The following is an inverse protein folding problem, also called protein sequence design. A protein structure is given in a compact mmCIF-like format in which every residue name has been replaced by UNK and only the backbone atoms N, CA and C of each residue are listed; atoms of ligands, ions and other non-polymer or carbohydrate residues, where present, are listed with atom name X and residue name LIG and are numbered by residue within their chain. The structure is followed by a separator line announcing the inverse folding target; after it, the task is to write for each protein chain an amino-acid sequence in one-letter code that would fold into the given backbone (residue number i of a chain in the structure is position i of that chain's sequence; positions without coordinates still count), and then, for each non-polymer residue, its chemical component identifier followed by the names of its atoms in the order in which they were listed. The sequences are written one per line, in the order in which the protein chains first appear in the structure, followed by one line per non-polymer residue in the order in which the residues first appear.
data_IF_781446590106
#
_entry.id   IF_781446590106
#
_cell.length_a   1.000
_cell.length_b   1.000
_cell.length_c   1.000
_cell.angle_alpha   90.00
_cell.angle_beta   90.00
_cell.angle_gamma   90.00
#
_symmetry.space_group_name_H-M   'P 1'
#
loop_
_entity.id
_entity.type
_entity.pdbx_description
1 polymer ?
#
# COMPACT_ATOMS: atom_id res chain seq x y z
N UNK A 1 -32.29 9.44 11.70
CA UNK A 1 -31.99 8.29 10.77
C UNK A 1 -30.13 8.08 10.96
N UNK A 2 -29.79 7.39 11.51
CA UNK A 2 -28.29 6.52 11.74
C UNK A 2 -27.77 6.45 10.52
N UNK A 3 -27.34 7.65 9.39
CA UNK A 3 -26.92 7.17 8.02
C UNK A 3 -25.96 5.86 8.09
N UNK A 4 -25.18 6.11 8.77
CA UNK A 4 -23.64 4.97 9.08
C UNK A 4 -23.34 4.57 10.14
N UNK A 5 -24.77 3.61 10.39
CA UNK A 5 -24.52 2.34 11.40
C UNK A 5 -24.40 0.72 10.25
N UNK A 6 -23.21 0.29 10.37
CA UNK A 6 -23.11 -1.13 9.80
C UNK A 6 -22.92 -2.14 10.30
N UNK A 7 -23.45 -3.19 9.81
CA UNK A 7 -23.31 -4.66 10.44
C UNK A 7 -21.52 -5.18 10.10
N UNK A 8 -21.04 -5.86 10.34
CA UNK A 8 -20.03 -6.33 10.73
C UNK A 8 -20.22 -8.22 10.26
N UNK A 9 -19.76 -8.08 9.22
CA UNK A 9 -19.80 -9.78 8.92
C UNK A 9 -18.58 -10.14 8.90
N UNK A 10 -18.34 -11.41 10.29
CA UNK A 10 -16.95 -12.36 9.76
C UNK A 10 -16.72 -13.49 9.29
N UNK A 11 -15.95 -13.40 8.00
CA UNK A 11 -15.56 -13.80 7.20
C UNK A 11 -14.29 -15.03 7.64
N UNK A 12 -14.79 -16.29 8.07
CA UNK A 12 -13.06 -17.43 8.38
C UNK A 12 -12.11 -17.14 7.16
N UNK A 13 -11.16 -17.49 7.44
CA UNK A 13 -9.74 -16.92 6.57
C UNK A 13 -9.60 -18.48 6.34
N UNK A 14 -9.67 -19.56 7.19
CA UNK A 14 -9.28 -20.68 7.29
C UNK A 14 -11.09 -22.00 7.41
N UNK A 15 -10.50 -23.16 7.50
CA UNK A 15 -11.61 -23.99 7.66
C UNK A 15 -11.26 -24.09 9.27
N UNK A 16 -11.07 -24.55 9.55
CA UNK A 16 -10.72 -24.36 11.49
C UNK A 16 -10.13 -22.47 11.76
N UNK A 17 -11.62 -22.36 12.01
CA UNK A 17 -10.85 -20.79 12.44
C UNK A 17 -11.07 -20.53 14.19
N UNK A 18 -9.99 -21.11 14.86
CA UNK A 18 -10.17 -20.92 16.50
C UNK A 18 -10.07 -19.53 17.17
N UNK A 19 -9.64 -18.67 16.38
CA UNK A 19 -9.36 -17.24 17.09
C UNK A 19 -9.50 -16.22 16.19
N UNK A 20 -9.94 -14.65 16.63
CA UNK A 20 -10.59 -13.95 15.69
C UNK A 20 -9.66 -13.48 14.70
N UNK A 21 -8.31 -13.41 14.78
CA UNK A 21 -6.91 -13.13 13.77
C UNK A 21 -7.61 -13.78 12.53
N UNK A 22 -8.33 -15.10 12.79
CA UNK A 22 -8.63 -16.29 11.46
C UNK A 22 -9.84 -15.77 10.60
N UNK A 23 -10.38 -14.46 11.22
CA UNK A 23 -11.77 -13.99 10.63
C UNK A 23 -11.19 -12.76 9.85
N UNK A 24 -12.02 -12.28 8.92
CA UNK A 24 -11.82 -10.79 8.23
C UNK A 24 -13.47 -10.37 8.65
N UNK A 25 -13.22 -9.16 9.33
CA UNK A 25 -14.06 -8.08 9.30
C UNK A 25 -14.42 -7.68 7.96
N UNK A 26 -16.40 -7.93 7.19
CA UNK A 26 -16.49 -7.35 6.16
C UNK A 26 -17.53 -6.55 6.75
N UNK A 27 -17.53 -5.15 6.48
CA UNK A 27 -18.33 -4.11 6.79
C UNK A 27 -19.08 -3.83 5.25
N UNK A 28 -21.01 -4.26 5.29
CA UNK A 28 -21.75 -3.89 4.49
C UNK A 28 -21.57 -1.84 3.92
N UNK A 29 -21.23 -1.71 2.70
CA UNK A 29 -21.06 -0.34 2.36
C UNK A 29 -21.94 0.49 2.31
N UNK A 30 -21.91 1.66 2.59
CA UNK A 30 -23.17 2.91 2.58
C UNK A 30 -22.91 3.24 0.78
N UNK A 31 -24.22 3.41 0.31
CA UNK A 31 -24.90 3.78 -1.06
C UNK A 31 -23.75 5.12 -0.90
N UNK A 32 -23.54 6.43 0.03
CA UNK A 32 -22.55 7.36 -0.51
C UNK A 32 -21.48 7.00 -0.15
N UNK A 33 -20.74 6.47 0.46
CA UNK A 33 -19.56 5.77 -0.06
C UNK A 33 -19.40 5.00 -1.08
N UNK A 34 -20.10 4.46 -1.51
CA UNK A 34 -19.82 4.21 -3.07
C UNK A 34 -19.96 4.92 -4.18
N UNK A 35 -21.21 6.23 -4.16
CA UNK A 35 -21.10 7.28 -4.23
C UNK A 35 -19.82 8.26 -4.37
N UNK A 36 -19.05 8.53 -3.61
CA UNK A 36 -17.74 9.10 -3.63
C UNK A 36 -16.58 7.92 -4.26
N UNK A 37 -16.92 6.89 -4.35
CA UNK A 37 -15.82 6.14 -4.74
C UNK A 37 -15.69 6.19 -6.21
N UNK A 38 -17.18 6.21 -6.99
CA UNK A 38 -17.60 6.59 -8.14
C UNK A 38 -16.90 7.69 -8.82
N UNK A 39 -17.55 9.13 -7.55
CA UNK A 39 -16.91 10.23 -8.62
C UNK A 39 -15.28 10.07 -8.52
N UNK A 40 -14.46 9.54 -6.90
CA UNK A 40 -12.71 9.42 -7.14
C UNK A 40 -12.51 8.81 -8.30
N UNK A 41 -13.07 7.54 -8.76
CA UNK A 41 -12.04 6.66 -9.96
C UNK A 41 -11.99 7.29 -11.21
N UNK A 42 -12.63 7.99 -11.69
CA UNK A 42 -11.73 9.11 -13.05
C UNK A 42 -10.95 10.02 -12.51
N UNK A 43 -10.20 10.23 -11.50
CA UNK A 43 -9.27 11.14 -11.21
C UNK A 43 -7.67 10.44 -10.58
N UNK A 44 -8.14 9.00 -10.86
CA UNK A 44 -7.26 7.95 -10.07
C UNK A 44 -5.98 8.13 -10.90
N UNK A 45 -6.08 7.65 -12.26
CA UNK A 45 -5.18 7.59 -13.44
C UNK A 45 -4.49 8.72 -13.12
N UNK A 46 -5.05 10.31 -13.03
CA UNK A 46 -3.88 11.57 -13.14
C UNK A 46 -3.33 11.54 -11.97
N UNK A 47 -3.45 11.13 -10.73
CA UNK A 47 -3.14 11.10 -9.34
C UNK A 47 -2.48 10.16 -8.99
N UNK A 48 -2.63 8.57 -9.72
CA UNK A 48 -1.50 7.72 -8.91
C UNK A 48 -0.52 7.62 -10.12
N UNK A 49 1.07 7.54 -9.63
CA UNK A 49 1.54 7.41 -10.23
C UNK A 49 2.15 6.19 -11.23
N UNK A 50 2.80 6.01 -12.26
CA UNK A 50 2.92 4.84 -13.29
C UNK A 50 3.66 3.44 -12.34
N UNK A 51 4.21 3.88 -11.04
CA UNK A 51 5.07 3.16 -9.98
C UNK A 51 4.11 1.66 -9.27
N UNK A 52 2.53 2.72 -9.19
CA UNK A 52 1.95 1.74 -8.45
C UNK A 52 0.58 1.66 -9.21
N UNK A 53 0.07 -0.23 -9.05
CA UNK A 53 -0.77 -0.32 -9.98
C UNK A 53 -2.01 -1.72 -9.61
N UNK A 54 -1.92 -1.25 -8.18
CA UNK A 54 -3.62 -1.44 -7.86
C UNK A 54 -4.67 -1.04 -8.01
N UNK A 55 -5.95 -1.28 -7.89
CA UNK A 55 -7.38 -0.77 -8.26
C UNK A 55 -7.06 0.92 -9.13
N UNK A 56 -6.00 0.53 -10.17
CA UNK A 56 -6.23 1.87 -11.23
C UNK A 56 -7.11 1.13 -12.68
N UNK A 57 -7.16 1.62 -13.27
CA UNK A 57 -7.82 1.29 -14.64
C UNK A 57 -7.10 1.78 -15.53
N UNK A 58 -6.64 0.06 -16.16
CA UNK A 58 -5.90 0.05 -17.47
C UNK A 58 -4.35 -0.33 -17.12
N UNK A 59 -4.25 -0.51 -15.94
CA UNK A 59 -2.97 -1.21 -15.92
C UNK A 59 -4.07 -2.87 -15.01
N UNK A 60 -2.92 -3.63 -16.11
CA UNK A 60 -3.39 -5.33 -15.65
C UNK A 60 -2.32 -5.58 -14.73
N UNK A 61 -2.88 -6.56 -13.77
CA UNK A 61 -1.85 -7.11 -12.52
C UNK A 61 -0.60 -8.13 -13.33
N UNK A 62 -0.65 -8.35 -14.73
CA UNK A 62 0.13 -9.16 -15.18
C UNK A 62 1.40 -8.12 -15.67
N UNK A 63 1.26 -7.26 -15.97
CA UNK A 63 2.12 -6.05 -15.93
C UNK A 63 3.37 -6.04 -15.08
N UNK A 64 2.98 -6.01 -13.26
CA UNK A 64 3.47 -6.19 -12.01
C UNK A 64 4.26 -7.52 -12.32
N UNK A 65 3.30 -8.49 -12.45
CA UNK A 65 4.25 -10.19 -12.45
C UNK A 65 5.37 -9.94 -13.75
N UNK A 66 4.90 -9.36 -14.43
CA UNK A 66 6.10 -9.27 -15.65
C UNK A 66 7.51 -8.13 -15.35
N UNK A 67 7.34 -7.37 -14.56
CA UNK A 67 7.99 -6.72 -14.27
C UNK A 67 8.98 -7.49 -12.94
N UNK A 68 8.01 -7.93 -12.07
CA UNK A 68 8.82 -9.02 -10.97
C UNK A 68 9.38 -9.73 -11.77
N UNK A 69 8.86 -10.85 -12.86
CA UNK A 69 10.02 -11.46 -13.39
C UNK A 69 10.97 -11.32 -14.66
N UNK A 70 10.83 -10.29 -14.68
CA UNK A 70 11.86 -9.51 -15.85
C UNK A 70 13.19 -8.88 -14.09
N UNK A 71 12.71 -8.38 -13.38
CA UNK A 71 13.83 -7.69 -12.16
C UNK A 71 14.43 -9.27 -12.05
N UNK A 72 13.90 -9.94 -11.48
CA UNK A 72 13.88 -11.50 -10.87
C UNK A 72 15.10 -12.37 -12.08
N UNK A 73 14.79 -12.51 -13.40
CA UNK A 73 15.71 -12.84 -14.00
C UNK A 73 16.88 -11.55 -14.56
N UNK A 74 16.84 -10.44 -14.29
CA UNK A 74 18.23 -9.92 -14.35
C UNK A 74 18.85 -9.86 -13.23
N UNK A 75 18.71 -10.36 -12.01
CA UNK A 75 19.40 -10.56 -10.95
C UNK A 75 19.82 -12.27 -11.06
N UNK A 76 19.50 -12.99 -11.31
CA UNK A 76 20.14 -14.60 -11.96
C UNK A 76 20.85 -14.32 -12.66
N UNK A 77 20.84 -13.36 -13.56
CA UNK A 77 21.69 -13.66 -14.78
C UNK A 77 22.43 -12.43 -15.18
N UNK A 78 22.85 -11.59 -13.92
CA UNK A 78 23.51 -10.30 -13.59
C UNK A 78 24.68 -11.36 -13.42
N UNK A 79 25.94 -11.73 -14.26
CA UNK A 79 26.78 -12.81 -13.30
C UNK A 79 28.21 -12.30 -13.34
N UNK A 80 28.40 -11.13 -13.81
CA UNK A 80 29.53 -10.33 -14.34
C UNK A 80 29.42 -8.43 -13.95
N UNK A 81 30.35 -8.06 -14.03
CA UNK A 81 30.93 -7.01 -13.71
C UNK A 81 30.36 -6.34 -12.48
N UNK A 82 30.94 -4.97 -11.63
CA UNK A 82 31.45 -4.36 -10.74
C UNK A 82 30.37 -4.23 -9.78
N UNK A 83 29.27 -3.85 -10.52
CA UNK A 83 27.70 -3.32 -9.88
C UNK A 83 26.82 -4.35 -9.09
N UNK A 84 26.33 -4.53 -7.95
CA UNK A 84 25.61 -5.21 -7.61
C UNK A 84 23.96 -4.53 -7.13
N UNK A 85 23.03 -5.44 -7.27
CA UNK A 85 22.04 -5.15 -7.41
C UNK A 85 20.96 -6.22 -6.39
N UNK A 86 20.27 -5.17 -5.47
CA UNK A 86 19.21 -5.66 -4.88
C UNK A 86 17.49 -5.70 -4.95
N UNK A 87 16.42 -6.44 -4.68
CA UNK A 87 15.33 -5.84 -4.69
C UNK A 87 14.85 -6.27 -3.33
N UNK A 88 14.12 -5.85 -2.69
CA UNK A 88 13.90 -5.82 -1.60
C UNK A 88 12.11 -5.98 -1.53
N UNK A 89 11.19 -6.99 -1.47
CA UNK A 89 9.93 -6.94 -1.19
C UNK A 89 9.81 -7.22 0.53
N UNK A 90 9.21 -5.95 0.29
CA UNK A 90 8.58 -5.27 1.74
C UNK A 90 7.15 -5.70 1.80
N UNK A 91 6.79 -6.30 3.04
CA UNK A 91 5.23 -6.14 2.77
C UNK A 91 4.69 -5.15 4.16
N UNK A 92 3.70 -4.36 3.87
CA UNK A 92 3.39 -3.26 4.89
C UNK A 92 2.14 -3.93 5.66
N UNK A 93 2.85 -3.38 7.02
CA UNK A 93 1.83 -4.24 7.85
C UNK A 93 0.21 -4.41 8.00
N UNK A 94 -1.05 -4.72 7.49
CA UNK A 94 -2.55 -4.26 7.86
C UNK A 94 -2.83 -3.03 7.76
N UNK A 95 -2.34 -2.42 6.29
CA UNK A 95 -2.74 -0.52 6.11
C UNK A 95 -4.05 -0.28 6.31
N UNK A 96 -5.03 -1.08 6.04
CA UNK A 96 -6.42 -1.19 6.38
C UNK A 96 -6.80 -0.71 7.52
N UNK A 97 -5.98 -1.55 9.00
CA UNK A 97 -6.61 -1.44 10.38
C UNK A 97 -5.85 -0.42 10.98
N UNK A 98 -4.93 0.09 10.39
CA UNK A 98 -4.20 0.83 11.32
C UNK A 98 -3.76 2.97 10.64
N UNK A 99 -4.77 2.78 9.42
CA UNK A 99 -4.56 3.75 8.85
C UNK A 99 -4.85 5.26 9.59
N UNK A 100 -4.03 6.34 10.00
CA UNK A 100 -4.59 7.12 10.43
C UNK A 100 -5.29 8.36 9.82
N UNK A 101 -6.57 8.70 10.25
CA UNK A 101 -7.39 9.87 9.94
C UNK A 101 -6.70 10.93 9.37
N UNK A 102 -5.27 11.84 10.18
CA UNK A 102 -5.36 12.52 10.27
C UNK A 102 -4.07 12.84 9.71
N UNK A 103 -3.51 11.50 8.98
CA UNK A 103 -2.82 11.45 7.76
C UNK A 103 -3.20 10.93 6.33
N UNK A 104 -4.57 10.66 6.47
CA UNK A 104 -5.27 10.59 5.67
C UNK A 104 -6.13 11.94 5.12
N UNK A 105 -6.59 12.85 6.27
CA UNK A 105 -6.50 13.87 5.80
C UNK A 105 -5.77 15.02 5.02
N UNK A 106 -4.05 14.66 5.80
CA UNK A 106 -3.37 15.49 4.87
C UNK A 106 -2.56 15.30 4.01
N UNK A 107 -2.62 13.99 3.49
CA UNK A 107 -2.56 13.37 2.17
C UNK A 107 -3.68 13.82 0.82
N UNK A 108 -4.99 13.83 1.52
CA UNK A 108 -5.99 13.94 0.59
C UNK A 108 -5.66 15.93 0.26
N UNK A 109 -5.32 16.53 1.59
CA UNK A 109 -4.96 18.22 1.37
C UNK A 109 -4.06 18.29 0.58
N UNK A 110 -2.88 17.32 0.51
CA UNK A 110 -1.44 17.41 0.08
C UNK A 110 -1.63 17.17 -1.86
N UNK A 111 -2.64 16.61 -1.87
CA UNK A 111 -3.09 16.14 -3.18
C UNK A 111 -3.70 16.98 -3.93
N UNK A 112 -4.00 17.70 -2.90
CA UNK A 112 -5.57 19.14 -3.38
C UNK A 112 -7.03 19.34 -3.96
N UNK A 113 -7.42 18.28 -2.80
CA UNK A 113 -8.77 17.77 -2.87
C UNK A 113 -9.44 19.09 -2.41
N UNK A 114 -10.91 19.88 -2.88
CA UNK A 114 -11.44 20.74 -2.07
C UNK A 114 -11.86 20.24 -0.38
N UNK A 115 -11.36 20.94 0.48
CA UNK A 115 -11.95 20.93 1.64
C UNK A 115 -13.09 20.21 1.81
N UNK A 116 -14.00 20.98 1.78
CA UNK A 116 -15.65 20.19 2.24
C UNK A 116 -15.30 18.84 1.01
N UNK A 117 -14.57 18.62 0.27
CA UNK A 117 -15.00 17.34 -0.31
C UNK A 117 -13.76 16.32 0.67
N UNK A 118 -12.75 16.89 1.33
CA UNK A 118 -12.00 15.82 2.14
C UNK A 118 -13.02 15.87 3.52
N UNK A 119 -13.62 16.71 3.73
CA UNK A 119 -14.88 16.73 5.26
C UNK A 119 -15.99 15.55 4.84
N UNK A 120 -16.56 15.90 3.55
CA UNK A 120 -17.23 14.32 3.47
C UNK A 120 -16.74 13.19 3.20
N UNK A 121 -15.48 13.27 2.84
CA UNK A 121 -14.94 11.62 2.94
C UNK A 121 -14.84 11.28 4.43
N UNK A 122 -14.08 12.85 5.21
CA UNK A 122 -14.27 12.03 6.56
C UNK A 122 -15.13 11.81 7.32
N UNK A 123 -16.28 12.31 6.89
CA UNK A 123 -17.36 11.98 7.19
C UNK A 123 -17.83 10.55 7.44
N UNK A 124 -17.69 9.99 6.22
CA UNK A 124 -17.61 8.63 5.32
C UNK A 124 -17.04 7.93 6.54
N UNK A 125 -15.51 8.30 6.32
CA UNK A 125 -14.68 7.04 7.28
C UNK A 125 -14.80 6.98 8.82
N UNK A 126 -15.31 8.38 9.46
CA UNK A 126 -15.11 8.34 10.84
C UNK A 126 -16.27 7.97 11.40
N UNK A 127 -17.50 8.24 10.66
CA UNK A 127 -18.90 7.99 11.90
C UNK A 127 -19.20 6.73 11.55
N UNK A 128 -19.05 6.00 11.17
CA UNK A 128 -18.98 4.38 11.38
C UNK A 128 -19.32 3.59 12.56
N UNK A 129 -20.24 3.26 12.88
CA UNK A 129 -20.92 2.34 13.95
C UNK A 129 -20.47 0.81 13.70
N UNK A 130 -19.93 -0.23 14.36
CA UNK A 130 -20.17 -1.83 14.25
C UNK A 130 -21.17 -2.00 15.59
N UNK A 131 -21.54 -2.94 14.68
CA UNK A 131 -22.11 -4.16 15.51
C UNK A 131 -22.26 -5.32 14.98
N UNK A 132 -21.74 -6.43 15.48
CA UNK A 132 -21.52 -7.70 15.26
C UNK A 132 -22.74 -8.47 14.93
N UNK A 133 -22.40 -8.93 13.95
CA UNK A 133 -24.01 -10.05 13.61
C UNK A 133 -23.25 -11.59 13.75
N UNK A 134 -23.80 -12.17 15.34
CA UNK A 134 -23.56 -13.81 15.59
C UNK A 134 -25.19 -14.56 15.34
N UNK A 135 -25.10 -15.69 14.60
CA UNK A 135 -26.20 -15.95 14.19
C UNK A 135 -27.42 -15.44 13.71
N UNK A 136 -27.43 -14.28 13.12
CA UNK A 136 -28.25 -13.25 12.96
C UNK A 136 -29.02 -12.26 13.97
N UNK A 137 -28.25 -12.29 15.38
CA UNK A 137 -28.39 -10.92 15.97
C UNK A 137 -27.51 -10.50 16.35
N UNK A 138 -27.50 -9.09 16.36
CA UNK A 138 -26.62 -8.05 16.38
C UNK A 138 -26.30 -7.89 18.21
N UNK A 139 -24.97 -7.45 17.88
CA UNK A 139 -24.01 -7.50 19.50
C UNK A 139 -22.98 -6.67 19.35
N UNK A 140 -23.37 -5.81 20.30
CA UNK A 140 -22.34 -4.77 20.87
C UNK A 140 -22.16 -3.58 19.62
N UNK A 141 -21.53 -2.67 19.87
CA UNK A 141 -21.12 -1.44 19.15
C UNK A 141 -19.68 -1.38 19.20
N UNK A 142 -19.31 -0.98 18.46
CA UNK A 142 -17.68 -0.60 18.65
C UNK A 142 -17.58 0.54 17.40
N UNK A 143 -17.13 1.70 18.12
CA UNK A 143 -16.59 2.46 17.24
C UNK A 143 -15.68 3.20 16.84
N UNK A 144 -15.06 2.94 15.84
CA UNK A 144 -13.36 3.32 15.56
C UNK A 144 -13.02 4.28 15.72
N UNK A 145 -11.24 4.55 15.58
CA UNK A 145 -11.07 5.62 15.61
C UNK A 145 -9.74 5.87 14.78
N UNK A 146 -9.47 4.88 14.23
CA UNK A 146 -8.57 4.91 13.01
C UNK A 146 -8.96 3.80 12.27
N UNK A 147 -8.41 3.79 11.02
CA UNK A 147 -8.38 2.51 10.02
C UNK A 147 -9.61 2.71 8.86
N UNK A 148 -9.70 2.31 7.83
CA UNK A 148 -10.33 2.33 6.89
C UNK A 148 -10.92 0.56 6.97
N UNK A 149 -12.19 1.17 6.32
CA UNK A 149 -13.53 0.28 6.38
C UNK A 149 -13.43 -1.20 5.45
N UNK A 150 -13.25 -2.22 6.12
CA UNK A 150 -12.75 -3.54 4.82
C UNK A 150 -14.67 -3.82 4.41
N UNK A 151 -14.37 -3.70 2.50
CA UNK A 151 -15.65 -4.09 2.41
C UNK A 151 -16.58 -2.91 2.11
N UNK A 152 -16.01 -1.61 2.60
CA UNK A 152 -16.75 -0.31 1.75
C UNK A 152 -15.78 -0.20 0.48
N UNK A 153 -16.91 0.28 -0.37
CA UNK A 153 -16.31 0.37 -1.91
C UNK A 153 -15.71 1.68 -2.22
N UNK A 154 -15.27 2.53 -0.88
CA UNK A 154 -14.59 4.03 -0.93
C UNK A 154 -13.24 3.73 -0.34
N UNK A 155 -12.77 3.02 0.72
CA UNK A 155 -11.92 2.70 1.37
C UNK A 155 -10.43 1.99 0.48
N UNK A 156 -10.80 1.35 -0.28
CA UNK A 156 -9.70 1.12 -1.45
C UNK A 156 -9.16 2.14 -1.79
N UNK A 157 -9.63 3.13 -2.37
CA UNK A 157 -9.43 4.32 -2.81
C UNK A 157 -8.21 5.16 -2.04
N UNK A 158 -9.39 5.41 -0.82
CA UNK A 158 -8.79 6.33 0.21
C UNK A 158 -7.42 5.16 0.66
N UNK A 159 -6.82 4.17 0.64
CA UNK A 159 -6.11 3.38 0.89
C UNK A 159 -4.88 3.45 -0.44
N UNK A 160 -5.15 3.53 -1.89
CA UNK A 160 -4.55 3.75 -2.62
C UNK A 160 -3.82 5.12 -2.36
N UNK A 161 -4.56 5.86 -2.38
CA UNK A 161 -4.10 7.41 -2.30
C UNK A 161 -3.06 7.62 -1.01
N UNK A 162 -3.11 7.15 0.56
CA UNK A 162 -2.53 6.97 1.29
C UNK A 162 -1.09 6.19 0.40
N UNK A 163 -1.16 5.33 0.01
CA UNK A 163 -0.33 4.98 -0.51
C UNK A 163 0.93 5.08 -1.39
N UNK A 164 0.26 5.68 -1.62
CA UNK A 164 0.97 6.96 -3.34
C UNK A 164 1.70 7.84 -2.83
N UNK A 165 1.61 8.35 -1.05
CA UNK A 165 2.82 9.12 -1.01
C UNK A 165 3.77 8.45 -0.18
N UNK A 166 3.62 7.18 -0.03
CA UNK A 166 5.22 6.19 -0.04
C UNK A 166 5.91 6.39 -1.49
N UNK A 167 5.12 6.42 -2.51
CA UNK A 167 5.80 6.39 -4.16
C UNK A 167 6.43 7.36 -4.05
N UNK A 168 5.57 8.87 -3.90
CA UNK A 168 6.08 10.09 -4.06
C UNK A 168 7.19 10.23 -3.21
N UNK A 169 7.24 9.59 -1.86
CA UNK A 169 8.49 10.28 -1.07
C UNK A 169 10.12 9.57 -1.83
N UNK A 170 9.74 8.42 -2.81
CA UNK A 170 10.39 7.89 -3.65
C UNK A 170 11.02 8.70 -4.69
N UNK A 171 9.89 8.92 -5.81
CA UNK A 171 10.27 10.44 -6.64
C UNK A 171 10.89 10.99 -6.34
N UNK A 172 10.68 11.58 -4.84
CA UNK A 172 11.20 13.24 -4.61
C UNK A 172 12.47 12.08 -3.94
N UNK A 173 13.11 11.11 -3.76
CA UNK A 173 14.06 10.70 -3.32
C UNK A 173 15.09 10.32 -4.39
N UNK A 174 14.64 10.45 -5.44
CA UNK A 174 14.79 9.75 -7.06
C UNK A 174 15.83 11.28 -7.55
N UNK A 175 14.40 12.41 -7.71
CA UNK A 175 14.66 13.42 -8.13
C UNK A 175 16.16 14.29 -7.18
N UNK A 176 16.67 14.09 -6.14
CA UNK A 176 17.83 14.30 -5.62
C UNK A 176 18.51 13.83 -5.67
N UNK A 177 18.58 12.71 -6.60
CA UNK A 177 20.35 11.67 -6.65
C UNK A 177 20.02 11.04 -5.18
N UNK A 178 19.39 10.65 -4.56
CA UNK A 178 19.84 9.79 -3.05
C UNK A 178 18.98 8.25 -3.11
N UNK A 179 18.36 8.01 -4.31
CA UNK A 179 18.31 7.07 -5.06
C UNK A 179 18.20 6.91 -6.07
N UNK A 180 18.66 6.01 -7.09
CA UNK A 180 19.00 5.76 -8.02
C UNK A 180 17.84 5.01 -8.68
N UNK A 181 17.60 5.19 -10.25
CA UNK A 181 16.89 4.75 -11.03
C UNK A 181 17.49 3.36 -12.11
N UNK A 182 17.05 2.19 -11.49
CA UNK A 182 18.10 0.67 -12.30
C UNK A 182 17.11 0.69 -13.74
N UNK A 183 17.61 0.22 -14.78
CA UNK A 183 17.07 -0.04 -15.78
C UNK A 183 17.14 -1.71 -15.93
N UNK A 184 16.34 -2.64 -15.83
CA UNK A 184 16.53 -3.84 -15.76
C UNK A 184 17.29 -4.25 -17.38
N UNK A 185 16.63 -3.82 -18.06
CA UNK A 185 17.12 -4.02 -19.61
C UNK A 185 17.02 -2.57 -20.22
N UNK A 186 18.06 -3.29 -21.55
CA UNK A 186 18.26 -1.95 -22.29
C UNK A 186 16.88 -2.01 -23.13
N UNK A 187 16.30 -0.98 -23.08
CA UNK A 187 14.77 -0.09 -23.42
C UNK A 187 13.92 -0.42 -22.58
N UNK A 188 14.36 -0.92 -21.40
CA UNK A 188 13.06 -1.27 -20.29
C UNK A 188 13.04 0.11 -19.52
N UNK A 189 11.96 0.86 -19.28
CA UNK A 189 11.72 1.69 -17.55
C UNK A 189 12.87 1.76 -16.87
N UNK A 190 13.26 2.46 -16.62
CA UNK A 190 14.16 2.71 -14.79
C UNK A 190 13.69 2.56 -13.98
N UNK A 191 13.61 2.01 -12.83
CA UNK A 191 12.48 1.86 -11.94
C UNK A 191 13.53 2.23 -10.62
N UNK A 192 12.66 2.61 -9.63
CA UNK A 192 13.63 2.22 -8.11
C UNK A 192 12.34 1.83 -7.10
N UNK A 193 11.41 1.40 -7.10
CA UNK A 193 10.10 1.26 -6.88
C UNK A 193 9.35 1.09 -7.26
N UNK A 194 8.01 -0.31 -6.90
CA UNK A 194 6.98 -0.73 -7.26
C UNK A 194 5.77 -0.86 -6.88
N UNK A 195 4.41 -0.59 -6.36
CA UNK A 195 3.61 -0.98 -5.47
C UNK A 195 2.47 -1.61 -6.07
N UNK A 196 1.94 -2.12 -4.95
CA UNK A 196 0.67 -3.36 -5.29
C UNK A 196 -0.05 -3.64 -3.97
N UNK A 197 -0.91 -2.20 -4.37
CA UNK A 197 -1.62 -2.73 -2.89
C UNK A 197 -0.60 -2.50 -1.56
N UNK A 198 -0.14 -3.43 -0.69
CA UNK A 198 0.01 -4.24 0.53
C UNK A 198 1.39 -4.75 0.16
N UNK A 199 1.66 -4.80 -1.11
CA UNK A 199 2.91 -5.49 -1.73
C UNK A 199 3.99 -4.39 -1.84
N UNK A 200 4.81 -4.06 -1.97
CA UNK A 200 5.83 -2.87 -2.20
C UNK A 200 7.29 -3.59 -2.29
N UNK A 201 7.89 -3.13 -3.60
CA UNK A 201 9.02 -3.70 -3.86
C UNK A 201 10.16 -2.74 -4.38
N UNK A 202 11.41 -2.55 -3.93
CA UNK A 202 12.40 -1.77 -3.87
C UNK A 202 13.67 -2.25 -4.87
N UNK A 203 14.01 -1.40 -5.85
CA UNK A 203 15.16 -2.25 -6.90
C UNK A 203 15.99 -0.81 -6.58
N UNK A 204 17.38 -1.65 -6.00
CA UNK A 204 18.06 -0.26 -5.79
C UNK A 204 20.06 -1.37 -5.87
N UNK A 205 20.88 -0.17 -6.19
CA UNK A 205 22.12 -1.06 -5.88
C UNK A 205 22.52 -1.76 -4.52
N UNK A 206 22.91 -3.11 -4.79
CA UNK A 206 23.28 -3.84 -3.19
C UNK A 206 24.30 -3.16 -2.53
N UNK A 207 24.31 -1.71 -1.61
CA UNK A 207 25.07 -1.71 -0.49
C UNK A 207 24.48 -0.95 0.09
N UNK A 208 25.17 -0.92 1.66
CA UNK A 208 24.77 -0.46 2.65
C UNK A 208 24.21 1.39 2.86
N UNK A 209 24.85 2.08 2.01
CA UNK A 209 24.35 3.73 1.90
C UNK A 209 23.01 3.41 1.52
N UNK A 210 22.67 2.87 0.41
CA UNK A 210 21.05 2.25 -0.38
C UNK A 210 20.14 2.09 0.65
N UNK A 211 20.18 1.38 1.61
CA UNK A 211 19.43 0.19 2.81
C UNK A 211 19.27 1.99 3.35
N UNK A 212 19.90 2.23 3.60
CA UNK A 212 19.79 3.04 4.80
C UNK A 212 18.91 4.30 4.41
N UNK A 213 19.52 4.82 2.69
CA UNK A 213 18.56 5.49 2.53
C UNK A 213 17.31 5.38 2.60
N UNK A 214 16.61 3.66 1.79
CA UNK A 214 15.25 3.19 1.89
C UNK A 214 15.37 3.12 2.98
N UNK A 215 15.66 3.07 4.19
CA UNK A 215 15.12 2.22 5.26
C UNK A 215 14.97 3.95 6.33
N UNK A 216 15.42 4.98 6.00
CA UNK A 216 14.80 6.16 6.31
C UNK A 216 13.88 6.83 5.57
N UNK A 217 13.61 6.60 4.41
CA UNK A 217 12.03 6.66 3.82
C UNK A 217 10.78 6.21 4.38
N UNK A 218 11.03 4.51 4.94
CA UNK A 218 10.44 3.81 5.61
C UNK A 218 9.71 4.34 6.50
N UNK A 219 11.14 4.74 7.48
CA UNK A 219 10.94 5.32 8.87
C UNK A 219 10.01 7.02 8.47
N UNK A 220 10.51 7.53 7.62
CA UNK A 220 9.67 8.69 7.45
C UNK A 220 8.03 8.58 7.28
N UNK A 221 7.50 7.53 6.36
CA UNK A 221 6.37 7.13 5.89
C UNK A 221 5.31 6.59 6.88
N UNK A 222 6.22 5.55 7.77
CA UNK A 222 5.51 4.89 9.42
C UNK A 222 5.65 6.19 10.49
N UNK A 223 6.53 7.05 10.90
CA UNK A 223 6.17 8.07 11.43
C UNK A 223 4.97 9.21 10.89
N UNK A 224 4.49 9.27 9.39
CA UNK A 224 3.62 10.08 9.48
C UNK A 224 2.33 9.18 9.27
N UNK A 225 1.82 8.03 8.55
CA UNK A 225 1.08 7.48 8.29
C UNK A 225 0.39 5.97 9.58
N UNK A 226 1.47 6.05 10.45
CA UNK A 226 1.01 4.76 11.63
C UNK A 226 1.57 3.42 10.66
N UNK A 227 1.81 3.44 9.35
CA UNK A 227 1.76 1.85 8.75
C UNK A 227 3.61 1.32 9.13
N UNK A 228 3.44 0.34 9.73
CA UNK A 228 4.56 -0.49 9.89
C UNK A 228 5.39 -1.59 9.00
N UNK A 229 6.64 -1.43 8.44
CA UNK A 229 6.68 -2.82 7.82
C UNK A 229 6.59 -4.26 8.40
N UNK A 230 6.37 -5.20 7.99
CA UNK A 230 6.45 -6.54 8.38
C UNK A 230 7.99 -7.07 7.52
N UNK A 231 8.96 -6.91 8.50
CA UNK A 231 10.36 -7.51 8.36
C UNK A 231 10.12 -8.97 8.14
N UNK A 232 9.70 -9.67 9.06
CA UNK A 232 9.57 -11.36 8.79
C UNK A 232 9.05 -11.70 7.67
N UNK A 233 7.88 -10.39 6.71
CA UNK A 233 7.30 -11.37 5.63
C UNK A 233 8.51 -10.57 4.75
N UNK A 234 9.19 -9.55 4.99
CA UNK A 234 10.12 -9.29 4.20
C UNK A 234 10.98 -9.88 3.46
N UNK A 235 11.71 -9.33 2.34
CA UNK A 235 12.40 -10.22 1.63
C UNK A 235 13.46 -9.71 1.05
N UNK A 236 14.51 -9.98 0.56
CA UNK A 236 15.39 -9.50 -0.15
C UNK A 236 16.39 -10.73 -1.27
N UNK A 237 16.08 -9.96 -2.66
CA UNK A 237 17.02 -11.25 -3.52
C UNK A 237 18.40 -10.29 -4.01
N UNK A 238 18.90 -10.83 -4.20
CA UNK A 238 20.70 -9.95 -4.43
C UNK A 238 21.06 -10.30 -6.35
N UNK A 239 21.91 -10.11 -6.85
CA UNK A 239 22.30 -9.81 -8.25
C UNK A 239 23.13 -11.27 -8.15
N UNK A 240 23.84 -11.71 -9.03
CA UNK A 240 24.29 -13.49 -8.73
C UNK A 240 25.97 -13.22 -8.36
N UNK A 241 26.21 -12.39 -9.07
CA UNK A 241 27.83 -11.65 -8.88
C UNK A 241 27.89 -10.68 -7.40
N UNK A 242 26.40 -10.45 -6.18
CA UNK A 242 26.75 -10.11 -5.30
C UNK A 242 27.61 -11.25 -4.09
N UNK A 243 28.89 -10.36 -3.57
CA UNK A 243 29.30 -11.17 -2.29
C UNK A 243 28.64 -11.66 -1.41
N UNK A 244 29.00 -12.56 -0.58
CA UNK A 244 28.12 -13.02 0.54
C UNK A 244 28.24 -11.88 1.73
N UNK A 245 29.26 -11.28 1.78
CA UNK A 245 29.87 -10.09 2.58
C UNK A 245 28.84 -8.82 2.82
N UNK A 246 28.38 -8.39 1.53
CA UNK A 246 27.31 -7.89 1.26
C UNK A 246 25.75 -7.99 1.16
N UNK A 247 25.82 -9.46 1.23
CA UNK A 247 23.76 -10.01 1.83
C UNK A 247 23.74 -10.21 3.38
N UNK A 248 24.52 -10.12 3.80
CA UNK A 248 24.64 -10.26 5.35
C UNK A 248 24.29 -8.80 5.91
#
# INVERSE_FOLDING_TARGET
MDFNSTNIVLIPKCKQSKSLNHYRPISLGNIVSEAIANRLKPWLDTIISPFQSAFVSGHLITDNVLLDFKKNHFLHTHSKGRKHFMDLKLDISKGYDIAEWSFLWQVLGKLHFPCDFIEFIMLCVSSVSYSFVLSGKQFGTIITQQGLHQGDPLSPYLFLLCTESLSLLFLVARERGTIPEVAVCRGAPSISHLLFADDTMVFIPANMDMVQHVCHLLDTYKLASGQEINLHKSSAAFSHNTPLEVQQ
#
